data_IF_429540441700
#
_entry.id   IF_429540441700
#
_cell.length_a   1.000
_cell.length_b   1.000
_cell.length_c   1.000
_cell.angle_alpha   90.00
_cell.angle_beta   90.00
_cell.angle_gamma   90.00
#
_symmetry.space_group_name_H-M   'P 1'
#
loop_
_entity.id
_entity.type
_entity.pdbx_description
1 polymer ?
#
# COMPACT_ATOMS: atom_id res chain seq x y z
N UNK A 1 -3.51 -0.97 -12.26
CA UNK A 1 -2.69 -0.44 -11.16
C UNK A 1 -2.36 -1.02 -10.33
N UNK A 2 -1.09 -1.64 -10.00
CA UNK A 2 -0.62 -2.85 -8.33
C UNK A 2 -0.12 -1.74 -7.75
N UNK A 3 -0.77 -1.92 -6.41
CA UNK A 3 0.24 -1.57 -5.51
C UNK A 3 -0.11 -2.20 -3.90
N UNK A 4 1.19 -3.53 -4.44
CA UNK A 4 1.58 -4.19 -3.36
C UNK A 4 1.48 -3.73 -2.09
N UNK A 5 1.33 -4.52 -0.68
CA UNK A 5 1.30 -4.23 0.14
C UNK A 5 2.76 -4.14 0.63
N UNK A 6 3.40 -2.76 1.28
CA UNK A 6 4.47 -2.99 1.84
C UNK A 6 4.34 -3.16 3.50
N UNK A 7 4.73 -4.37 3.39
CA UNK A 7 4.48 -4.99 5.20
C UNK A 7 6.21 -4.56 5.37
N UNK A 8 5.73 -4.24 6.96
CA UNK A 8 7.52 -3.52 7.51
C UNK A 8 8.39 -4.91 7.24
N UNK A 9 8.03 -6.16 7.36
CA UNK A 9 8.43 -7.11 7.50
C UNK A 9 8.07 -8.54 7.14
N UNK A 10 9.15 -9.36 6.60
CA UNK A 10 8.76 -11.13 5.83
C UNK A 10 7.21 -11.17 7.05
N UNK A 11 7.67 -11.47 8.05
CA UNK A 11 6.85 -12.02 9.21
C UNK A 11 5.27 -11.02 9.17
N UNK A 12 5.45 -9.57 8.87
CA UNK A 12 4.05 -8.93 9.15
C UNK A 12 3.68 -9.68 7.46
N UNK A 13 3.91 -10.09 6.77
CA UNK A 13 3.51 -10.39 5.55
C UNK A 13 2.86 -11.83 5.09
N UNK A 14 3.93 -12.47 5.27
CA UNK A 14 3.61 -13.68 6.23
C UNK A 14 1.99 -13.50 7.26
N UNK A 15 1.93 -13.28 8.25
CA UNK A 15 0.57 -12.69 9.06
C UNK A 15 -0.29 -12.18 8.06
N UNK A 16 -0.02 -10.96 7.45
CA UNK A 16 -1.16 -10.71 6.62
C UNK A 16 -1.50 -11.22 5.61
N UNK A 17 -0.80 -12.55 5.22
CA UNK A 17 -1.73 -13.55 4.63
C UNK A 17 -2.27 -14.75 4.90
N UNK A 18 -1.94 -15.11 6.27
CA UNK A 18 -2.43 -16.28 7.14
C UNK A 18 -4.00 -15.16 6.99
N UNK A 19 -4.24 -14.17 7.81
CA UNK A 19 -5.39 -13.29 7.83
C UNK A 19 -6.13 -13.47 6.66
N UNK A 20 -6.03 -12.98 5.42
CA UNK A 20 -6.69 -13.09 4.11
C UNK A 20 -7.42 -14.55 4.09
N UNK A 21 -6.04 -15.44 4.31
CA UNK A 21 -6.89 -16.72 3.89
C UNK A 21 -7.85 -17.09 4.39
N UNK A 22 -7.91 -16.95 6.09
CA UNK A 22 -8.71 -17.49 7.06
C UNK A 22 -10.02 -16.59 6.88
N UNK A 23 -9.97 -15.46 6.90
CA UNK A 23 -11.13 -14.13 6.66
C UNK A 23 -12.28 -15.10 5.00
N UNK A 24 -11.30 -15.25 3.93
CA UNK A 24 -11.68 -15.93 2.93
C UNK A 24 -12.47 -17.38 3.19
N UNK A 25 -11.47 -18.01 3.88
CA UNK A 25 -12.42 -19.36 3.85
C UNK A 25 -12.92 -19.00 5.42
N UNK A 26 -13.29 -18.18 5.94
CA UNK A 26 -14.91 -17.85 7.02
C UNK A 26 -15.98 -17.40 5.95
N UNK A 27 -15.81 -16.75 5.13
CA UNK A 27 -16.64 -16.35 3.46
C UNK A 27 -16.97 -17.30 2.82
N UNK A 28 -16.61 -18.12 2.24
CA UNK A 28 -16.90 -19.44 1.65
C UNK A 28 -17.75 -20.22 2.84
N UNK A 29 -17.51 -20.30 3.91
CA UNK A 29 -18.15 -21.17 4.55
C UNK A 29 -19.83 -20.86 5.21
N UNK A 30 -19.67 -19.33 4.59
CA UNK A 30 -20.84 -18.47 4.64
C UNK A 30 -21.95 -18.49 4.14
N UNK A 31 -21.60 -19.18 2.72
CA UNK A 31 -22.04 -18.53 1.09
C UNK A 31 -22.36 -20.31 1.07
N UNK A 32 -22.63 -21.23 1.93
CA UNK A 32 -23.09 -22.72 1.88
C UNK A 32 -22.30 -23.35 1.00
N UNK A 33 -21.09 -22.86 0.77
CA UNK A 33 -20.06 -23.69 -0.17
C UNK A 33 -19.12 -24.58 0.72
N UNK A 34 -19.90 -26.23 0.55
CA UNK A 34 -19.27 -27.09 1.55
C UNK A 34 -18.76 -28.29 0.63
N UNK A 35 -17.85 -27.57 -0.17
CA UNK A 35 -16.61 -28.29 -1.44
C UNK A 35 -15.62 -28.13 -0.13
N UNK A 36 -15.35 -29.63 -0.19
CA UNK A 36 -14.22 -29.97 0.92
C UNK A 36 -12.51 -29.78 0.00
N UNK A 37 -11.93 -29.19 0.48
CA UNK A 37 -10.28 -29.28 0.41
C UNK A 37 -9.72 -29.51 -0.81
N UNK A 38 -10.07 -28.39 -1.21
CA UNK A 38 -8.63 -28.46 -2.03
C UNK A 38 -7.62 -27.67 -0.86
N UNK A 39 -6.41 -28.09 -0.92
CA UNK A 39 -5.62 -27.61 0.02
C UNK A 39 -4.82 -26.19 -0.59
N UNK A 40 -5.69 -24.65 -0.08
CA UNK A 40 -5.09 -23.83 -0.10
C UNK A 40 -3.61 -23.83 -0.16
N UNK A 41 -2.80 -24.00 -1.33
CA UNK A 41 -1.15 -24.50 -1.61
C UNK A 41 -0.63 -23.01 -1.05
N UNK A 42 -0.18 -23.33 -0.13
CA UNK A 42 0.43 -21.62 0.75
C UNK A 42 1.25 -20.84 -0.43
N UNK A 43 0.62 -20.26 -1.19
CA UNK A 43 0.86 -19.36 -2.10
C UNK A 43 0.44 -18.02 -1.79
N UNK A 44 1.09 -17.07 -1.15
CA UNK A 44 1.18 -15.62 -1.09
C UNK A 44 -0.25 -15.46 -2.47
N UNK A 45 -1.30 -14.90 -1.75
CA UNK A 45 -2.71 -13.90 -2.75
C UNK A 45 -1.86 -12.83 -3.88
N UNK A 46 -0.46 -12.74 -3.36
CA UNK A 46 0.42 -12.02 -4.05
C UNK A 46 1.19 -12.36 -5.28
N UNK A 47 1.37 -12.91 -6.67
CA UNK A 47 2.60 -13.42 -7.08
C UNK A 47 3.80 -12.30 -7.33
N UNK A 48 3.86 -11.42 -6.33
CA UNK A 48 4.84 -10.07 -6.04
C UNK A 48 6.30 -11.29 -5.51
N UNK A 49 7.29 -10.65 -6.37
CA UNK A 49 8.55 -11.15 -5.45
C UNK A 49 9.05 -10.83 -4.06
N UNK A 50 9.84 -11.21 -3.47
CA UNK A 50 9.89 -11.02 -2.32
C UNK A 50 10.00 -9.52 -1.34
N UNK A 51 10.85 -9.11 -2.49
CA UNK A 51 11.11 -7.29 -2.33
C UNK A 51 9.53 -6.34 -2.39
N UNK A 52 8.92 -6.81 -3.33
CA UNK A 52 7.33 -6.10 -3.53
C UNK A 52 6.90 -6.62 -2.79
N UNK A 53 7.06 -7.00 -1.44
CA UNK A 53 6.06 -7.53 -0.51
C UNK A 53 6.25 -7.09 0.65
N UNK A 54 7.67 -6.45 1.36
CA UNK A 54 7.94 -5.34 1.97
C UNK A 54 9.08 -4.94 1.64
N UNK A 55 9.33 -3.92 2.65
CA UNK A 55 10.80 -2.95 2.99
C UNK A 55 10.44 -2.46 3.81
N UNK A 56 12.01 -2.26 4.74
CA UNK A 56 12.54 -1.79 5.74
C UNK A 56 11.74 -0.41 6.19
N UNK A 57 11.04 -0.55 7.33
CA UNK A 57 10.02 0.87 7.86
C UNK A 57 8.30 0.65 7.28
N UNK A 58 8.41 -0.64 6.01
CA UNK A 58 7.23 -0.41 5.49
C UNK A 58 6.67 1.33 4.41
N UNK A 59 5.21 0.86 4.63
CA UNK A 59 5.15 1.67 3.59
C UNK A 59 5.10 3.45 3.97
N UNK A 60 5.25 3.41 4.83
CA UNK A 60 6.03 4.79 5.91
C UNK A 60 7.05 5.76 5.33
N UNK A 61 7.96 4.77 5.74
CA UNK A 61 9.28 5.16 5.44
C UNK A 61 9.63 4.98 3.49
N UNK A 62 9.07 4.42 3.08
CA UNK A 62 8.80 4.14 1.17
C UNK A 62 8.66 5.51 0.95
N UNK A 63 6.74 6.18 1.25
CA UNK A 63 6.50 7.02 0.64
C UNK A 63 7.36 8.64 1.48
N UNK A 64 7.89 8.43 2.72
CA UNK A 64 8.95 9.56 3.09
C UNK A 64 10.06 9.63 2.42
N UNK A 65 10.65 8.63 2.31
CA UNK A 65 12.23 8.50 0.94
C UNK A 65 11.59 9.16 -0.35
N UNK A 66 10.58 8.62 -1.05
CA UNK A 66 9.63 9.05 -2.08
C UNK A 66 9.58 10.64 -2.04
N UNK A 67 9.04 10.70 -1.17
CA UNK A 67 8.67 12.67 -1.09
C UNK A 67 10.24 13.76 -0.47
N UNK A 68 11.17 12.85 -0.17
CA UNK A 68 12.41 13.47 -0.11
C UNK A 68 13.29 13.64 -0.95
N UNK A 69 13.46 12.60 -1.90
CA UNK A 69 13.83 12.20 -3.19
C UNK A 69 13.03 13.21 -4.38
N UNK A 70 12.02 13.35 -4.34
CA UNK A 70 10.64 13.92 -5.55
C UNK A 70 11.43 15.79 -5.32
N UNK A 71 11.86 15.95 -4.06
CA UNK A 71 12.35 17.68 -3.73
C UNK A 71 13.64 17.65 -4.46
N UNK A 72 14.84 16.83 -5.12
CA UNK A 72 15.83 16.76 -6.09
C UNK A 72 15.70 16.42 -7.60
N UNK A 73 13.98 16.37 -7.38
CA UNK A 73 13.90 16.08 -9.13
C UNK A 73 13.02 17.48 -9.39
N UNK A 74 12.35 18.25 -8.55
CA UNK A 74 11.48 19.23 -8.64
C UNK A 74 11.42 20.18 -9.73
N UNK A 75 12.91 20.37 -10.65
CA UNK A 75 12.70 21.19 -11.82
C UNK A 75 12.19 20.08 -13.07
N UNK A 76 12.43 19.02 -12.72
CA UNK A 76 12.33 18.19 -14.00
C UNK A 76 11.03 17.11 -13.88
N UNK A 77 10.30 17.24 -13.00
CA UNK A 77 8.81 16.40 -12.97
C UNK A 77 7.76 17.31 -12.34
N UNK A 78 6.93 17.30 -13.40
CA UNK A 78 5.40 18.60 -12.98
C UNK A 78 4.87 17.57 -11.80
N UNK A 79 4.34 16.33 -11.45
CA UNK A 79 4.06 15.68 -10.89
C UNK A 79 4.12 14.04 -9.95
N UNK A 80 4.63 14.46 -8.84
CA UNK A 80 5.15 12.90 -8.25
C UNK A 80 3.97 12.18 -7.61
N UNK A 81 3.79 11.15 -7.67
CA UNK A 81 2.15 10.67 -7.39
C UNK A 81 2.57 8.94 -6.27
N UNK A 82 1.39 8.57 -5.99
CA UNK A 82 1.72 7.37 -4.78
C UNK A 82 0.36 7.30 -4.44
N UNK A 83 0.41 5.74 -4.46
CA UNK A 83 -1.01 5.47 -4.11
C UNK A 83 -0.55 4.72 -2.71
N UNK A 84 -1.40 4.87 -1.57
CA UNK A 84 -1.31 4.92 0.27
C UNK A 84 -2.69 3.75 0.41
N UNK A 85 -2.38 2.95 1.23
CA UNK A 85 -2.99 2.07 1.75
C UNK A 85 -3.30 2.05 2.80
N UNK A 86 -2.50 2.60 4.20
CA UNK A 86 -2.53 3.23 5.42
C UNK A 86 -3.26 4.52 5.55
N UNK A 87 -4.12 4.67 6.42
CA UNK A 87 -4.73 6.37 6.09
C UNK A 87 -4.16 7.18 7.30
N UNK A 88 -3.52 6.57 7.90
CA UNK A 88 -2.35 6.91 9.10
C UNK A 88 -0.93 8.00 8.22
N UNK A 89 -0.49 6.98 7.13
CA UNK A 89 0.45 7.24 6.01
C UNK A 89 0.20 8.47 5.60
N UNK A 90 -1.34 8.89 5.16
CA UNK A 90 -1.01 9.67 4.28
C UNK A 90 -1.11 11.23 4.94
N UNK A 91 -1.30 10.99 6.47
CA UNK A 91 -1.06 12.60 6.94
C UNK A 91 0.39 12.72 7.47
N UNK A 92 1.10 11.71 7.12
CA UNK A 92 2.73 11.72 8.03
C UNK A 92 3.31 12.05 6.32
N UNK A 93 2.73 11.81 5.30
CA UNK A 93 3.60 12.07 4.12
C UNK A 93 2.95 13.79 3.72
N UNK A 94 1.93 14.50 4.02
CA UNK A 94 1.15 15.52 3.75
C UNK A 94 2.02 16.57 4.47
N UNK A 95 2.69 16.34 6.39
CA UNK A 95 3.37 16.78 6.75
C UNK A 95 4.92 16.99 6.50
N UNK A 96 5.50 16.07 6.18
CA UNK A 96 6.67 15.89 5.80
C UNK A 96 6.80 16.95 3.97
N UNK A 97 5.56 16.77 2.89
CA UNK A 97 5.83 17.09 1.76
C UNK A 97 5.36 19.00 2.15
N UNK A 98 4.76 19.02 3.04
CA UNK A 98 4.78 20.57 3.52
C UNK A 98 6.13 21.29 4.08
N UNK A 99 6.72 20.61 4.99
CA UNK A 99 7.65 20.34 5.17
C UNK A 99 8.85 20.99 4.26
N UNK A 100 8.88 20.11 3.15
CA UNK A 100 9.49 20.29 1.98
C UNK A 100 9.25 21.52 0.68
N UNK A 101 8.54 22.17 1.32
CA UNK A 101 7.63 23.34 0.47
C UNK A 101 7.08 22.89 -0.57
N UNK A 102 6.47 21.54 -1.00
CA UNK A 102 5.43 21.27 -2.26
C UNK A 102 4.26 22.33 -2.02
N UNK A 103 4.12 22.67 -3.43
CA UNK A 103 3.45 24.03 -4.06
C UNK A 103 1.82 23.46 -4.14
N UNK A 104 1.90 22.38 -4.17
CA UNK A 104 0.49 21.13 -4.35
C UNK A 104 0.79 20.01 -3.69
N UNK A 105 -1.25 19.76 -3.22
CA UNK A 105 -0.44 18.36 -2.50
C UNK A 105 -2.40 18.28 -2.73
N UNK A 106 -2.68 16.93 -3.32
CA UNK A 106 -3.97 16.50 -3.66
C UNK A 106 -4.22 14.92 -2.93
N UNK A 107 -5.50 15.25 -2.31
CA UNK A 107 -5.42 13.77 -1.89
C UNK A 107 -6.73 13.29 -2.12
N UNK A 108 -6.82 12.01 -2.85
CA UNK A 108 -8.05 11.85 -3.75
C UNK A 108 -8.24 10.43 -2.59
N UNK A 109 -9.42 10.10 -1.86
CA UNK A 109 -9.80 8.31 -1.84
C UNK A 109 -10.51 7.65 -2.62
N UNK A 110 -10.19 6.20 -2.68
CA UNK A 110 -10.74 5.43 -3.56
C UNK A 110 -10.89 4.18 -2.57
N UNK A 111 -12.18 3.91 -3.00
CA UNK A 111 -12.94 3.00 -2.94
C UNK A 111 -13.19 1.72 -3.82
N UNK A 112 -12.72 0.63 -3.79
CA UNK A 112 -12.98 -0.68 -4.50
C UNK A 112 -13.77 -2.00 -3.38
N UNK A 113 -15.05 -2.28 -3.53
CA UNK A 113 -15.29 -3.08 -2.84
C UNK A 113 -14.67 -2.74 -1.39
N UNK A 114 -14.19 -4.28 -0.55
CA UNK A 114 -13.50 -3.84 0.67
C UNK A 114 -12.55 -3.23 0.61
N UNK A 115 -12.01 -2.65 -0.50
CA UNK A 115 -10.41 -2.20 -0.60
C UNK A 115 -10.61 -0.43 -0.02
N UNK A 116 -10.03 0.03 0.34
CA UNK A 116 -9.79 1.42 0.70
C UNK A 116 -8.20 1.79 0.24
N UNK A 117 -8.10 2.93 -0.63
CA UNK A 117 -6.92 3.56 -0.67
C UNK A 117 -6.83 4.81 -0.95
N UNK A 118 -5.58 5.47 -0.77
CA UNK A 118 -5.35 7.12 -1.19
C UNK A 118 -4.86 7.04 -2.00
N UNK A 119 -5.04 7.88 -3.77
CA UNK A 119 -3.90 8.37 -4.51
C UNK A 119 -3.34 9.65 -3.57
N UNK A 120 -2.28 9.91 -3.68
CA UNK A 120 -1.39 11.00 -2.70
C UNK A 120 -0.77 11.87 -4.34
N UNK A 121 -0.87 12.81 -5.03
CA UNK A 121 0.26 13.62 -5.79
C UNK A 121 0.15 14.74 -5.39
N UNK A 122 1.37 15.31 -5.78
CA UNK A 122 2.17 16.37 -4.97
C UNK A 122 3.05 17.22 -5.85
N UNK A 123 3.74 18.29 -5.99
CA UNK A 123 4.45 18.99 -7.25
C UNK A 123 5.30 20.24 -6.21
N UNK A 124 6.31 20.64 -6.99
CA UNK A 124 6.70 21.72 -6.23
C UNK A 124 6.87 23.12 -7.15
N UNK A 125 6.31 23.03 -8.48
CA UNK A 125 6.50 24.53 -9.30
C UNK A 125 4.82 24.36 -9.68
#
# INVERSE_FOLDING_TARGET
MCNPPFHKSLQEAEQGTLRKAKNLAANKRKRGNTDKTKDVKSGLNFGGQKAELWCPGGEEAFVKSMADESKLFASQVKWFSTLISKKENVAKLKKRLKQLEASDIKVVDMGQGQKLSRFVAWRFN
#
